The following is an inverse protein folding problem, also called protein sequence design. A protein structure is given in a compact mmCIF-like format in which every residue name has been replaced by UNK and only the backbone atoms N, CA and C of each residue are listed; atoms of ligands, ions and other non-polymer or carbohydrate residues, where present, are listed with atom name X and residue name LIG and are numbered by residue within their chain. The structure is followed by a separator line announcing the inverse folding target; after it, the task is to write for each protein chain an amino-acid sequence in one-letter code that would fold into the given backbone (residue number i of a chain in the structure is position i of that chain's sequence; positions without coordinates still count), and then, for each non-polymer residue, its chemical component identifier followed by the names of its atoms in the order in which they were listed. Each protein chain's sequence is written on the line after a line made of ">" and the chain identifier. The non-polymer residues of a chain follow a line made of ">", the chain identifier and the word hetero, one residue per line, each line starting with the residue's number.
data_IF_137275966848
#
_entry.id   IF_137275966848
#
_cell.length_a   1.000
_cell.length_b   1.000
_cell.length_c   1.000
_cell.angle_alpha   90.00
_cell.angle_beta   90.00
_cell.angle_gamma   90.00
#
_symmetry.space_group_name_H-M   'P 1'
#
loop_
_entity.id
_entity.type
_entity.pdbx_description
1 polymer ?
#
# COMPACT_ATOMS: atom_id res chain seq x y z
N UNK A 1 -52.61 9.98 -1.44
CA UNK A 1 -51.42 10.75 -1.37
C UNK A 1 -50.84 10.95 -0.24
N UNK A 2 -49.28 10.36 -0.15
CA UNK A 2 -48.04 10.35 0.39
C UNK A 2 -47.49 11.83 0.49
N UNK A 3 -47.43 12.60 1.07
CA UNK A 3 -46.67 14.00 1.06
C UNK A 3 -45.50 13.09 1.39
N UNK A 4 -44.57 13.29 0.32
CA UNK A 4 -43.01 13.62 0.41
C UNK A 4 -42.51 14.45 1.26
N UNK A 5 -42.31 14.66 2.46
CA UNK A 5 -41.77 15.54 3.12
C UNK A 5 -40.64 15.65 2.83
N UNK A 6 -40.39 17.15 1.94
CA UNK A 6 -39.37 17.57 1.50
C UNK A 6 -38.67 18.08 2.72
N UNK A 7 -37.45 17.09 2.97
CA UNK A 7 -36.16 17.32 3.78
C UNK A 7 -35.41 18.28 2.74
N UNK A 8 -35.40 19.02 4.19
CA UNK A 8 -34.68 20.71 4.02
C UNK A 8 -32.99 20.44 3.99
N UNK A 9 -32.84 19.61 2.66
CA UNK A 9 -31.35 19.51 2.98
C UNK A 9 -30.62 20.38 1.67
N UNK A 10 -29.21 21.44 2.36
CA UNK A 10 -28.95 22.37 1.92
C UNK A 10 -28.66 21.76 -0.01
N UNK A 11 -28.80 22.59 -0.59
CA UNK A 11 -28.01 22.06 -1.67
C UNK A 11 -26.82 21.41 -2.36
N UNK A 12 -26.78 20.54 -3.09
CA UNK A 12 -25.29 20.34 -3.58
C UNK A 12 -24.62 21.75 -4.27
N UNK A 13 -23.58 21.60 -3.91
CA UNK A 13 -22.09 22.53 -4.75
C UNK A 13 -22.44 21.71 -6.10
N UNK A 14 -21.93 22.89 -7.26
CA UNK A 14 -21.98 22.95 -8.69
C UNK A 14 -20.66 23.03 -8.97
N UNK A 15 -19.70 22.47 -10.04
CA UNK A 15 -18.82 22.47 -10.46
C UNK A 15 -19.09 23.56 -11.52
N UNK A 16 -17.97 24.59 -11.68
CA UNK A 16 -17.55 25.57 -12.56
C UNK A 16 -17.71 24.67 -13.74
N UNK A 17 -18.37 25.49 -14.45
CA UNK A 17 -18.50 24.58 -16.08
C UNK A 17 -17.20 25.95 -16.85
N UNK A 18 -16.54 25.36 -17.46
CA UNK A 18 -15.16 25.44 -18.32
C UNK A 18 -15.65 24.81 -20.17
N UNK A 19 -15.95 24.89 -20.93
CA UNK A 19 -15.67 24.32 -22.04
C UNK A 19 -14.82 24.32 -22.61
N UNK A 20 -13.78 22.74 -22.50
CA UNK A 20 -12.62 22.85 -23.61
C UNK A 20 -13.14 21.65 -24.66
N UNK A 21 -12.62 22.59 -25.55
CA UNK A 21 -12.26 21.30 -27.12
C UNK A 21 -11.18 20.41 -27.48
N UNK A 22 -11.95 18.88 -27.01
CA UNK A 22 -11.04 17.78 -27.46
C UNK A 22 -11.04 17.47 -28.75
N UNK A 23 -9.87 17.25 -29.31
CA UNK A 23 -10.05 17.02 -30.79
C UNK A 23 -9.25 15.42 -30.54
N UNK A 24 -9.68 14.39 -30.92
CA UNK A 24 -9.13 13.07 -31.09
C UNK A 24 -9.86 12.49 -32.62
N UNK A 25 -8.41 12.43 -33.19
CA UNK A 25 -8.68 11.52 -34.67
C UNK A 25 -9.24 12.70 -35.55
N UNK A 26 -11.01 12.24 -36.29
CA UNK A 26 -11.39 13.18 -36.90
C UNK A 26 -13.04 13.23 -36.44
N UNK A 27 -12.95 13.26 -35.11
CA UNK A 27 -13.78 13.82 -33.84
C UNK A 27 -13.53 14.80 -32.82
N UNK A 28 -14.62 15.83 -32.49
CA UNK A 28 -14.00 16.85 -31.55
C UNK A 28 -15.40 16.36 -30.25
N UNK A 29 -15.24 16.87 -29.58
CA UNK A 29 -15.64 16.43 -27.80
C UNK A 29 -15.85 17.68 -27.09
N UNK A 30 -16.79 18.30 -26.61
CA UNK A 30 -16.44 19.09 -25.91
C UNK A 30 -16.84 18.74 -24.40
N UNK A 31 -15.56 19.31 -23.33
CA UNK A 31 -15.82 18.32 -22.05
C UNK A 31 -15.66 19.70 -20.96
N UNK A 32 -16.76 20.21 -20.42
CA UNK A 32 -16.60 21.33 -19.75
C UNK A 32 -16.16 21.00 -18.41
N UNK A 33 -15.84 20.47 -17.94
CA UNK A 33 -14.92 19.84 -16.88
C UNK A 33 -13.45 19.62 -16.54
N UNK A 34 -12.67 19.67 -18.09
CA UNK A 34 -11.37 19.14 -18.34
C UNK A 34 -10.24 19.69 -17.73
N UNK A 35 -10.46 20.69 -17.22
CA UNK A 35 -9.68 21.33 -15.70
C UNK A 35 -9.23 20.62 -14.94
N UNK A 36 -10.69 19.59 -14.42
CA UNK A 36 -10.23 18.97 -13.40
C UNK A 36 -9.25 17.87 -13.50
N UNK A 37 -9.33 17.55 -14.20
CA UNK A 37 -7.71 16.28 -14.50
C UNK A 37 -6.58 17.32 -13.85
N UNK A 38 -5.93 18.31 -13.47
CA UNK A 38 -5.41 19.04 -13.06
C UNK A 38 -5.76 19.31 -10.84
N UNK A 39 -4.37 18.12 -10.76
CA UNK A 39 -5.11 18.38 -9.38
C UNK A 39 -4.60 19.61 -8.44
N UNK A 40 -3.56 20.35 -9.15
CA UNK A 40 -3.23 21.60 -8.86
C UNK A 40 -4.29 22.83 -8.80
N UNK A 41 -5.61 22.98 -9.86
CA UNK A 41 -6.04 23.47 -10.19
C UNK A 41 -7.36 24.57 -9.14
N UNK A 42 -6.95 25.61 -8.63
CA UNK A 42 -7.53 25.97 -7.50
C UNK A 42 -9.49 25.19 -7.42
N UNK A 43 -9.74 25.88 -8.52
CA UNK A 43 -11.17 25.21 -8.80
C UNK A 43 -11.61 23.84 -8.53
N UNK A 44 -11.16 23.43 -8.67
CA UNK A 44 -10.79 22.02 -8.03
C UNK A 44 -11.12 21.53 -7.06
N UNK A 45 -10.35 21.62 -6.22
CA UNK A 45 -9.81 21.86 -4.59
C UNK A 45 -11.49 22.82 -4.36
N UNK A 46 -11.65 24.01 -4.11
CA UNK A 46 -12.37 24.34 -3.86
C UNK A 46 -13.91 23.87 -4.10
N UNK A 47 -13.84 23.01 -5.28
CA UNK A 47 -15.12 22.42 -5.40
C UNK A 47 -15.28 20.89 -4.75
N UNK A 48 -14.55 20.23 -4.63
CA UNK A 48 -13.84 19.48 -3.77
C UNK A 48 -14.46 19.57 -2.18
N UNK A 49 -13.40 20.55 -1.61
CA UNK A 49 -13.95 21.36 -0.36
C UNK A 49 -15.65 21.65 -0.16
N UNK A 50 -16.33 22.12 -1.09
CA UNK A 50 -17.49 22.07 -1.04
C UNK A 50 -18.73 21.31 -1.08
N UNK A 51 -17.94 19.95 -1.84
CA UNK A 51 -18.55 18.86 -1.44
C UNK A 51 -18.90 17.89 -0.14
N UNK A 52 -17.71 18.43 0.25
CA UNK A 52 -17.06 17.55 1.61
C UNK A 52 -17.96 18.28 2.77
N UNK A 53 -18.17 19.77 2.60
CA UNK A 53 -18.94 20.53 3.43
C UNK A 53 -20.41 19.97 3.16
N UNK A 54 -20.63 19.97 1.90
CA UNK A 54 -22.17 19.69 1.34
C UNK A 54 -22.48 18.16 2.55
N UNK A 55 -21.66 17.26 1.98
CA UNK A 55 -22.07 16.17 2.71
C UNK A 55 -21.46 15.89 4.59
N UNK A 56 -20.79 16.57 5.20
CA UNK A 56 -21.33 16.67 6.41
C UNK A 56 -22.34 17.82 6.68
N UNK A 57 -22.72 18.64 6.34
CA UNK A 57 -24.01 19.09 6.57
C UNK A 57 -25.32 18.33 6.15
N UNK A 58 -25.30 17.10 5.45
CA UNK A 58 -26.25 16.37 4.94
C UNK A 58 -26.38 15.41 6.24
N UNK A 59 -24.78 15.01 6.29
CA UNK A 59 -24.97 13.68 7.14
C UNK A 59 -24.90 13.83 8.84
N UNK A 60 -25.17 15.17 9.13
CA UNK A 60 -25.12 15.35 10.02
C UNK A 60 -26.07 14.66 11.18
N UNK A 61 -26.98 15.07 10.99
CA UNK A 61 -28.38 14.12 11.52
C UNK A 61 -27.81 12.39 12.08
N UNK A 62 -27.35 11.91 11.37
CA UNK A 62 -26.45 10.58 11.38
C UNK A 62 -25.24 10.33 12.33
N UNK A 63 -24.78 11.88 12.58
CA UNK A 63 -23.49 11.28 13.49
C UNK A 63 -23.78 10.25 14.74
N UNK A 64 -24.72 10.59 15.70
CA UNK A 64 -24.73 9.25 16.68
C UNK A 64 -24.78 7.86 16.42
N UNK A 65 -25.56 7.51 14.92
CA UNK A 65 -25.91 6.46 14.54
C UNK A 65 -24.65 5.90 14.14
N UNK A 66 -23.57 6.71 13.71
CA UNK A 66 -22.23 6.57 12.72
C UNK A 66 -21.63 5.99 14.04
N UNK A 67 -21.82 6.56 15.45
CA UNK A 67 -20.70 6.48 16.42
C UNK A 67 -21.41 5.38 16.62
N UNK A 68 -22.36 4.85 17.38
CA UNK A 68 -22.54 3.50 17.45
C UNK A 68 -22.36 2.80 16.29
N UNK A 69 -22.57 2.27 15.57
CA UNK A 69 -22.11 1.18 14.39
C UNK A 69 -20.50 1.24 14.41
N UNK A 70 -20.00 2.31 14.81
CA UNK A 70 -18.43 2.11 14.75
C UNK A 70 -17.96 1.22 16.07
N UNK A 71 -19.07 1.86 16.83
CA UNK A 71 -18.26 1.05 18.45
C UNK A 71 -18.74 -0.59 18.49
N UNK A 72 -20.47 -0.69 17.72
CA UNK A 72 -20.46 -2.45 17.51
C UNK A 72 -19.31 -2.80 16.72
N UNK A 73 -18.78 -2.18 15.74
CA UNK A 73 -17.68 -2.88 14.64
C UNK A 73 -16.89 -3.13 15.19
N UNK A 74 -16.12 -1.97 15.92
CA UNK A 74 -14.93 -2.30 16.81
C UNK A 74 -14.79 -3.65 17.69
N UNK A 75 -15.95 -3.21 18.66
CA UNK A 75 -15.90 -4.16 19.55
C UNK A 75 -16.38 -5.51 19.19
N UNK A 76 -16.45 -5.69 17.71
CA UNK A 76 -16.63 -7.13 17.82
C UNK A 76 -14.94 -8.01 17.05
N UNK A 77 -14.04 -6.57 16.64
CA UNK A 77 -12.67 -6.88 16.05
C UNK A 77 -11.64 -7.56 17.43
N UNK A 78 -11.15 -8.78 17.20
CA UNK A 78 -10.20 -8.73 17.80
C UNK A 78 -8.80 -8.51 17.49
N UNK A 79 -8.36 -6.86 18.50
CA UNK A 79 -7.83 -6.73 18.14
C UNK A 79 -6.32 -6.72 18.76
N UNK A 80 -5.96 -7.94 19.70
CA UNK A 80 -4.98 -8.41 19.65
C UNK A 80 -5.18 -9.95 19.34
N UNK A 81 -4.10 -9.77 17.54
CA UNK A 81 -4.35 -11.37 17.24
C UNK A 81 -3.16 -12.16 16.69
N UNK A 82 -3.25 -12.54 16.15
CA UNK A 82 -2.05 -13.25 15.86
C UNK A 82 -2.15 -14.10 13.99
N UNK A 83 -1.57 -14.16 13.09
CA UNK A 83 -1.80 -14.66 11.88
C UNK A 83 -1.77 -16.27 12.22
N UNK A 84 -1.81 -17.09 11.48
CA UNK A 84 -1.46 -18.39 10.65
C UNK A 84 -0.14 -18.61 10.37
N UNK A 85 0.80 -19.65 11.18
CA UNK A 85 2.53 -19.21 10.56
C UNK A 85 2.38 -19.86 9.16
N UNK A 86 3.04 -19.25 8.52
CA UNK A 86 3.69 -19.90 7.20
C UNK A 86 5.02 -20.36 6.94
N UNK A 87 5.54 -21.82 6.62
CA UNK A 87 6.71 -22.08 6.21
C UNK A 87 7.11 -21.76 4.87
N UNK A 88 8.38 -21.08 4.79
CA UNK A 88 9.28 -20.48 4.05
C UNK A 88 10.67 -21.34 4.23
N UNK A 89 11.69 -21.49 2.91
CA UNK A 89 12.77 -21.79 3.37
C UNK A 89 13.45 -22.38 4.98
N UNK A 90 12.74 -22.54 5.95
CA UNK A 90 13.16 -23.05 7.18
C UNK A 90 12.91 -22.25 7.83
N UNK A 91 11.87 -21.47 7.89
CA UNK A 91 11.27 -20.34 8.77
C UNK A 91 9.95 -20.68 8.53
N UNK A 92 9.74 -20.36 9.74
CA UNK A 92 7.89 -20.32 10.38
C UNK A 92 7.80 -18.36 10.46
N UNK A 93 6.90 -17.75 9.41
CA UNK A 93 6.41 -16.24 9.39
C UNK A 93 5.11 -16.18 9.35
N UNK A 94 4.64 -15.18 10.30
CA UNK A 94 3.69 -14.94 10.95
C UNK A 94 3.64 -13.40 11.40
N UNK A 95 2.40 -12.89 11.82
CA UNK A 95 2.22 -11.58 11.61
C UNK A 95 1.32 -11.05 13.21
N UNK A 96 1.60 -10.08 14.38
CA UNK A 96 0.38 -10.02 15.39
C UNK A 96 0.31 -8.72 15.40
N UNK A 97 -0.76 -8.26 15.60
CA UNK A 97 -2.14 -7.13 16.25
C UNK A 97 -1.42 -6.83 17.65
N UNK A 98 -1.46 -5.40 17.71
CA UNK A 98 -1.56 -4.84 19.12
C UNK A 98 -2.73 -4.04 19.26
N UNK A 99 -3.11 -4.42 20.27
CA UNK A 99 -4.40 -2.96 20.49
C UNK A 99 -4.23 -1.70 20.71
N UNK A 100 -4.79 -0.96 19.82
CA UNK A 100 -4.49 0.36 19.71
C UNK A 100 -3.15 0.70 18.99
N UNK A 101 -3.05 -0.21 18.17
CA UNK A 101 -1.31 -0.08 17.51
C UNK A 101 -2.11 0.01 15.97
N UNK A 102 -1.69 0.83 14.67
CA UNK A 102 -2.14 0.89 13.27
C UNK A 102 -1.89 -0.66 12.48
N UNK A 103 -0.55 -0.57 12.98
CA UNK A 103 0.13 -1.46 11.92
C UNK A 103 0.44 -2.80 12.92
N UNK A 104 0.65 -4.24 11.93
CA UNK A 104 1.02 -5.56 12.38
C UNK A 104 2.61 -5.34 12.65
N UNK A 105 2.91 -6.30 13.55
CA UNK A 105 4.18 -6.53 13.40
C UNK A 105 4.72 -7.99 13.30
N UNK A 106 5.85 -8.05 12.55
CA UNK A 106 6.21 -9.15 11.59
C UNK A 106 7.67 -9.86 12.27
N UNK A 107 7.18 -11.43 12.48
CA UNK A 107 7.93 -12.19 12.95
C UNK A 107 8.28 -13.27 11.98
N UNK A 108 9.46 -13.80 12.20
CA UNK A 108 9.76 -15.03 11.78
C UNK A 108 10.47 -15.97 12.76
N UNK A 109 10.42 -17.68 12.95
CA UNK A 109 10.71 -18.35 13.68
C UNK A 109 11.50 -19.28 12.74
N UNK A 110 12.59 -20.33 13.42
CA UNK A 110 13.38 -21.24 12.83
C UNK A 110 12.16 -22.76 12.85
N UNK A 111 12.21 -23.43 11.92
CA UNK A 111 11.53 -24.47 11.56
C UNK A 111 11.63 -25.70 13.05
N UNK A 112 12.89 -25.35 13.44
CA UNK A 112 12.93 -26.45 14.51
C UNK A 112 12.39 -25.99 15.69
N UNK A 113 12.50 -24.77 15.67
CA UNK A 113 12.32 -24.32 16.79
C UNK A 113 10.65 -24.40 17.53
N UNK A 114 9.69 -23.53 16.48
CA UNK A 114 8.52 -23.73 16.33
C UNK A 114 8.48 -25.08 16.35
N UNK A 115 8.57 -26.15 15.57
CA UNK A 115 8.01 -27.50 15.66
C UNK A 115 8.35 -28.15 17.49
N UNK A 116 9.08 -27.46 17.56
CA UNK A 116 9.34 -28.29 19.10
C UNK A 116 8.65 -27.39 20.29
N UNK A 117 8.07 -26.36 19.97
CA UNK A 117 6.53 -25.88 20.48
C UNK A 117 5.63 -25.10 20.14
N UNK A 118 5.19 -25.46 19.04
CA UNK A 118 3.96 -24.55 18.81
C UNK A 118 3.36 -25.52 17.51
N UNK A 119 3.90 -26.09 16.82
CA UNK A 119 3.35 -27.33 16.07
C UNK A 119 1.48 -28.29 16.30
N UNK A 120 1.51 -28.30 17.42
CA UNK A 120 0.00 -28.42 18.25
C UNK A 120 -1.03 -27.10 18.36
N UNK A 121 -0.10 -26.08 18.40
CA UNK A 121 -0.99 -25.00 18.98
C UNK A 121 -0.58 -23.50 17.92
N UNK A 122 -0.48 -23.49 17.41
CA UNK A 122 -0.18 -22.05 16.45
C UNK A 122 -0.68 -20.76 16.30
N UNK A 123 -1.49 -20.86 17.46
CA UNK A 123 -2.39 -19.67 17.68
C UNK A 123 -2.18 -18.58 18.68
N UNK A 124 -1.06 -19.16 19.51
CA UNK A 124 -0.47 -18.69 20.86
C UNK A 124 1.42 -18.55 20.60
N UNK A 125 1.85 -18.28 19.72
CA UNK A 125 3.08 -18.04 19.07
C UNK A 125 3.88 -17.42 20.00
N UNK A 126 5.21 -17.64 21.12
CA UNK A 126 5.71 -16.62 21.72
C UNK A 126 6.96 -16.49 21.18
N UNK A 127 7.71 -15.69 21.35
CA UNK A 127 9.18 -15.41 20.48
C UNK A 127 8.98 -15.30 19.18
N UNK A 128 9.86 -15.72 18.57
CA UNK A 128 10.62 -15.35 17.29
C UNK A 128 11.45 -14.22 17.17
N UNK A 129 12.21 -14.00 16.00
CA UNK A 129 12.78 -13.01 15.57
C UNK A 129 11.85 -11.83 15.01
N UNK A 130 11.86 -10.92 15.45
CA UNK A 130 11.60 -9.57 14.66
C UNK A 130 11.93 -9.33 13.34
N UNK A 131 11.20 -9.04 12.32
CA UNK A 131 11.84 -8.65 10.83
C UNK A 131 11.25 -6.99 11.08
N UNK A 132 9.82 -6.80 11.20
CA UNK A 132 9.76 -5.16 10.99
C UNK A 132 8.69 -5.36 11.86
N UNK A 133 8.71 -4.41 12.78
CA UNK A 133 7.65 -3.18 13.40
C UNK A 133 7.29 -2.50 12.65
N UNK A 134 5.98 -2.47 11.62
CA UNK A 134 5.24 -1.39 11.19
C UNK A 134 5.29 0.06 11.85
N UNK A 135 4.81 -0.16 13.03
CA UNK A 135 4.66 1.17 13.64
C UNK A 135 5.37 1.61 13.97
N UNK A 136 6.88 1.43 14.02
CA UNK A 136 8.44 2.01 14.65
C UNK A 136 8.69 2.47 12.71
N UNK A 137 8.36 1.78 11.93
CA UNK A 137 9.09 2.43 10.45
C UNK A 137 7.72 3.67 10.01
N UNK A 138 6.87 3.82 10.59
CA UNK A 138 5.43 4.67 10.18
C UNK A 138 5.73 6.18 10.90
N UNK A 139 6.85 5.88 11.96
CA UNK A 139 6.78 6.96 12.73
C UNK A 139 7.28 8.08 12.30
N UNK A 140 6.63 9.12 12.68
CA UNK A 140 6.99 10.32 11.95
C UNK A 140 6.27 10.69 10.46
N UNK A 141 5.84 9.87 9.82
CA UNK A 141 4.78 9.79 8.95
C UNK A 141 3.75 10.05 8.91
N UNK A 142 2.81 11.04 8.07
CA UNK A 142 1.32 11.70 8.36
C UNK A 142 0.31 9.89 6.91
N UNK A 143 1.37 9.62 6.57
CA UNK A 143 0.85 8.73 5.94
C UNK A 143 2.02 7.45 5.59
N UNK A 144 2.08 6.36 5.58
CA UNK A 144 2.65 5.29 5.60
C UNK A 144 1.88 3.63 5.07
N UNK A 145 2.27 3.13 3.99
CA UNK A 145 2.45 2.01 3.82
C UNK A 145 3.50 1.35 3.62
N UNK A 146 3.52 -0.29 3.74
CA UNK A 146 3.94 -1.44 4.12
C UNK A 146 3.50 -2.36 3.00
N UNK A 147 3.57 -2.17 1.78
CA UNK A 147 2.63 -3.52 0.88
C UNK A 147 4.03 -4.95 1.28
N UNK A 148 4.68 -5.08 1.86
CA UNK A 148 5.37 -6.48 2.08
C UNK A 148 6.26 -6.45 1.94
N UNK A 149 7.09 -7.79 2.05
CA UNK A 149 8.31 -7.82 1.84
C UNK A 149 8.82 -9.28 1.28
N UNK A 150 9.76 -9.57 1.04
CA UNK A 150 10.68 -10.45 0.08
C UNK A 150 12.40 -10.80 1.14
N UNK A 151 11.97 -12.24 1.56
CA UNK A 151 13.25 -12.27 1.76
C UNK A 151 14.36 -13.30 1.05
N UNK A 152 15.12 -13.31 1.04
CA UNK A 152 16.95 -13.74 0.35
C UNK A 152 16.66 -15.54 0.78
N UNK A 153 17.24 -16.50 -0.38
CA UNK A 153 16.99 -17.15 -0.24
C UNK A 153 18.25 -17.74 0.89
N UNK A 154 18.87 -17.20 1.35
CA UNK A 154 19.62 -17.74 2.51
C UNK A 154 19.51 -16.98 3.76
N UNK A 155 18.01 -16.31 3.47
CA UNK A 155 17.44 -15.69 4.90
C UNK A 155 18.42 -14.89 5.26
N UNK A 156 19.43 -14.05 5.12
CA UNK A 156 19.88 -13.21 5.68
C UNK A 156 19.46 -11.69 5.37
N UNK A 157 18.82 -11.45 3.97
CA UNK A 157 18.51 -9.97 3.84
C UNK A 157 17.00 -10.08 3.83
N UNK A 158 16.23 -8.83 3.78
CA UNK A 158 15.02 -8.56 2.93
C UNK A 158 14.67 -7.35 2.51
N UNK A 159 13.89 -7.48 1.20
CA UNK A 159 13.65 -6.08 0.45
C UNK A 159 12.09 -5.96 1.06
N UNK A 160 11.89 -5.20 1.40
CA UNK A 160 10.41 -4.37 1.68
C UNK A 160 9.90 -3.30 1.09
N UNK A 161 8.40 -3.13 0.40
CA UNK A 161 8.44 -2.63 0.08
C UNK A 161 7.33 -1.16 0.73
N UNK A 162 7.67 0.22 0.68
CA UNK A 162 7.27 0.94 1.29
C UNK A 162 7.16 2.44 0.74
N UNK A 163 6.38 2.87 1.21
CA UNK A 163 6.11 4.78 0.84
C UNK A 163 5.56 5.33 1.41
N UNK A 164 5.81 6.97 1.68
CA UNK A 164 5.64 7.74 2.79
C UNK A 164 4.73 8.44 1.99
N UNK A 165 4.28 8.43 0.86
CA UNK A 165 2.94 9.07 -0.26
C UNK A 165 1.98 8.55 -0.11
N UNK A 166 1.56 7.45 0.41
CA UNK A 166 -0.08 7.09 0.38
C UNK A 166 -0.32 6.31 -1.15
N UNK A 167 0.84 6.31 -1.91
CA UNK A 167 0.40 5.56 -3.04
C UNK A 167 0.31 4.28 -2.75
N UNK A 168 -0.55 3.30 -3.69
CA UNK A 168 -0.56 1.73 -3.61
C UNK A 168 0.01 1.60 -4.87
N UNK A 169 0.51 2.32 -5.89
CA UNK A 169 1.27 2.06 -6.97
C UNK A 169 2.48 2.08 -6.56
N UNK A 170 3.30 2.89 -6.73
CA UNK A 170 4.75 3.72 -6.44
C UNK A 170 5.48 3.38 -5.20
N UNK A 171 6.33 2.16 -4.88
CA UNK A 171 6.72 1.94 -3.72
C UNK A 171 8.24 2.21 -4.26
N UNK A 172 9.16 2.55 -3.01
CA UNK A 172 10.30 2.37 -2.61
C UNK A 172 10.65 1.27 -1.63
N UNK A 173 11.96 0.03 -2.76
CA UNK A 173 12.32 -0.68 -2.12
C UNK A 173 13.72 -0.60 -1.36
N UNK A 174 13.80 -0.49 0.25
CA UNK A 174 14.80 -0.69 0.88
C UNK A 174 15.32 -2.27 1.58
N UNK A 175 16.19 -2.32 1.89
CA UNK A 175 16.93 -3.85 2.03
C UNK A 175 17.91 -3.56 3.28
N UNK A 176 16.88 -4.62 4.35
CA UNK A 176 17.43 -4.91 5.46
C UNK A 176 18.01 -6.11 5.58
N UNK A 177 19.36 -6.12 6.58
CA UNK A 177 20.07 -6.94 6.85
C UNK A 177 19.56 -7.61 8.49
N UNK A 178 18.95 -8.47 8.03
CA UNK A 178 18.45 -9.45 9.21
C UNK A 178 19.22 -10.00 10.35
N UNK A 179 20.59 -9.99 10.20
CA UNK A 179 21.38 -10.40 11.05
C UNK A 179 21.70 -8.83 11.87
N UNK A 180 21.93 -7.81 11.43
CA UNK A 180 22.41 -6.54 12.15
C UNK A 180 21.11 -5.85 12.60
N UNK A 181 19.73 -6.29 12.30
CA UNK A 181 18.37 -5.24 11.88
C UNK A 181 18.60 -4.10 10.96
N UNK A 182 19.37 -3.49 10.63
CA UNK A 182 19.55 -2.54 10.19
C UNK A 182 19.52 -2.51 8.69
N UNK A 183 18.93 -1.13 8.18
CA UNK A 183 18.67 -0.93 6.32
C UNK A 183 20.19 -0.85 6.00
N UNK A 184 20.26 -0.89 5.09
CA UNK A 184 21.18 -0.99 4.06
C UNK A 184 21.33 0.60 2.90
N UNK A 185 22.32 1.16 3.06
CA UNK A 185 22.25 2.01 2.00
C UNK A 185 21.73 1.87 0.78
N UNK A 186 21.22 1.02 0.15
CA UNK A 186 20.32 0.36 -0.54
C UNK A 186 18.77 0.45 -0.78
N UNK A 187 18.14 1.47 -1.50
CA UNK A 187 16.96 1.47 -2.19
C UNK A 187 16.93 1.73 -3.28
N UNK A 188 15.69 1.14 -4.09
CA UNK A 188 15.26 1.30 -5.02
C UNK A 188 14.00 1.85 -4.98
N UNK A 189 13.37 2.95 -6.05
CA UNK A 189 12.00 3.84 -6.45
C UNK A 189 11.51 3.30 -7.51
N UNK A 190 9.99 3.84 -7.28
CA UNK A 190 9.35 3.04 -8.26
C UNK A 190 8.80 1.98 -8.60
N UNK A 191 8.94 0.62 -7.94
CA UNK A 191 9.15 -0.40 -7.73
C UNK A 191 7.94 -0.82 -7.77
N UNK A 192 7.07 -1.54 -8.59
CA UNK A 192 6.12 -2.52 -8.32
C UNK A 192 6.44 -3.95 -8.25
N UNK A 193 7.08 -5.19 -8.52
CA UNK A 193 7.36 -5.95 -8.58
C UNK A 193 8.94 -6.76 -8.10
N UNK A 194 9.42 -7.49 -7.08
CA UNK A 194 10.49 -8.38 -7.22
C UNK A 194 10.67 -9.51 -7.05
N UNK A 195 11.86 -10.42 -7.59
CA UNK A 195 12.19 -11.55 -7.28
C UNK A 195 13.63 -11.50 -7.05
N UNK A 196 13.64 -12.52 -6.07
CA UNK A 196 15.17 -13.04 -5.76
C UNK A 196 16.14 -13.56 -6.75
N UNK A 197 17.25 -13.70 -7.11
CA UNK A 197 17.92 -15.00 -7.73
C UNK A 197 18.37 -16.02 -6.68
N UNK A 198 18.35 -17.13 -7.00
CA UNK A 198 19.01 -18.17 -5.69
C UNK A 198 20.06 -18.03 -5.11
N UNK A 199 21.03 -17.38 -5.91
CA UNK A 199 22.30 -16.78 -5.30
C UNK A 199 22.40 -15.88 -4.05
N UNK A 200 20.99 -15.24 -3.54
CA UNK A 200 20.77 -14.12 -2.96
C UNK A 200 21.51 -12.62 -2.66
N UNK A 201 22.14 -12.65 -4.22
CA UNK A 201 22.87 -11.65 -4.51
C UNK A 201 22.12 -10.74 -5.83
N UNK A 202 21.16 -11.41 -6.53
CA UNK A 202 21.20 -10.94 -7.69
C UNK A 202 19.14 -10.35 -7.00
N UNK A 203 18.55 -9.24 -7.45
CA UNK A 203 17.05 -9.14 -7.77
C UNK A 203 16.97 -9.40 -8.71
N UNK A 204 15.41 -9.33 -9.12
CA UNK A 204 14.92 -9.43 -10.48
C UNK A 204 13.43 -7.96 -10.03
N UNK A 205 13.61 -6.84 -10.45
CA UNK A 205 12.51 -6.12 -10.28
C UNK A 205 11.87 -5.11 -11.36
N UNK A 206 10.75 -5.08 -11.07
CA UNK A 206 10.16 -3.98 -12.09
C UNK A 206 9.96 -2.71 -12.09
N UNK A 207 10.03 -1.70 -12.92
CA UNK A 207 9.43 -0.73 -12.86
C UNK A 207 8.46 0.29 -13.47
N UNK A 208 7.98 1.02 -12.71
CA UNK A 208 6.52 2.03 -13.55
C UNK A 208 7.33 3.07 -13.94
N UNK A 209 6.45 3.30 -15.08
CA UNK A 209 6.40 4.10 -16.03
C UNK A 209 5.96 5.73 -15.68
N UNK A 210 5.87 6.57 -15.98
CA UNK A 210 4.96 7.81 -15.77
C UNK A 210 3.44 7.51 -15.67
N UNK A 211 2.90 6.93 -15.97
CA UNK A 211 1.56 6.20 -16.22
C UNK A 211 0.93 5.31 -15.14
N UNK A 212 2.15 4.88 -14.27
CA UNK A 212 2.27 4.03 -13.06
C UNK A 212 1.47 2.71 -13.70
N UNK A 213 2.61 2.38 -15.07
CA UNK A 213 2.38 0.73 -15.89
C UNK A 213 3.77 0.67 -15.38
N UNK A 214 3.86 -1.02 -14.81
CA UNK A 214 4.70 -1.42 -15.23
C UNK A 214 5.46 -2.08 -16.39
N UNK A 215 6.58 -1.76 -17.26
CA UNK A 215 6.84 -1.75 -18.26
C UNK A 215 8.59 -2.41 -18.75
N UNK A 216 8.96 -2.21 -17.03
CA UNK A 216 10.43 -2.91 -17.87
C UNK A 216 11.02 -3.79 -16.57
N UNK A 217 11.68 -4.48 -17.00
CA UNK A 217 12.48 -5.52 -15.84
C UNK A 217 14.21 -4.94 -16.05
N UNK A 218 14.80 -5.06 -14.59
CA UNK A 218 15.89 -5.32 -13.85
C UNK A 218 16.32 -6.45 -13.77
N UNK A 219 17.55 -6.59 -13.88
CA UNK A 219 18.44 -7.59 -12.72
C UNK A 219 19.70 -6.17 -11.93
N UNK A 220 19.65 -6.71 -10.55
CA UNK A 220 20.94 -5.73 -10.03
C UNK A 220 21.32 -7.02 -9.04
N UNK A 221 22.58 -7.15 -9.42
CA UNK A 221 23.34 -7.49 -7.94
C UNK A 221 24.16 -6.24 -7.49
N UNK A 222 23.79 -6.39 -5.63
CA UNK A 222 23.56 -5.62 -4.69
C UNK A 222 25.31 -4.90 -4.68
N UNK A 223 26.06 -5.71 -5.03
CA UNK A 223 27.36 -5.17 -5.03
C UNK A 223 27.48 -3.99 -6.04
N UNK A 224 27.05 -4.07 -7.39
CA UNK A 224 27.41 -3.41 -8.39
C UNK A 224 25.86 -2.03 -8.08
N UNK A 225 26.40 -0.93 -8.74
CA UNK A 225 25.60 0.17 -8.54
C UNK A 225 24.17 0.73 -8.86
N UNK A 226 24.15 -0.04 -10.39
CA UNK A 226 23.17 0.56 -11.23
C UNK A 226 22.78 -1.33 -12.12
N UNK A 227 21.18 -1.65 -11.89
CA UNK A 227 20.23 -2.66 -12.72
C UNK A 227 20.78 -2.92 -14.00
N UNK A 228 20.77 -4.11 -14.94
CA UNK A 228 20.52 -3.57 -16.02
C UNK A 228 19.56 -4.29 -16.51
N UNK A 229 19.03 -3.48 -17.95
CA UNK A 229 17.72 -3.46 -17.95
C UNK A 229 17.74 -5.18 -19.03
N UNK A 230 17.04 -6.40 -18.30
CA UNK A 230 16.68 -7.25 -19.20
C UNK A 230 15.17 -7.13 -20.11
N UNK A 231 14.52 -6.69 -20.08
CA UNK A 231 13.16 -6.66 -20.58
C UNK A 231 12.44 -5.42 -20.41
N UNK A 232 11.85 -5.22 -21.27
CA UNK A 232 10.61 -3.58 -21.71
C UNK A 232 9.83 -4.14 -22.73
N UNK A 233 8.56 -3.89 -21.95
CA UNK A 233 7.26 -4.59 -22.56
C UNK A 233 7.03 -2.68 -23.51
N UNK A 234 7.11 -2.69 -25.03
CA UNK A 234 6.80 -2.01 -26.33
C UNK A 234 4.99 -1.91 -26.21
N UNK A 235 4.39 -2.93 -26.03
CA UNK A 235 3.24 -2.79 -26.35
C UNK A 235 2.09 -1.96 -24.83
N UNK A 236 1.55 -1.13 -25.67
CA UNK A 236 1.25 -0.17 -24.25
C UNK A 236 -0.50 -1.08 -23.71
N UNK A 237 -0.87 -1.89 -24.37
CA UNK A 237 -1.62 -2.61 -23.71
C UNK A 237 -1.47 -3.66 -22.60
N UNK A 238 0.04 -3.93 -21.90
CA UNK A 238 0.40 -5.03 -21.14
C UNK A 238 1.52 -4.42 -20.23
N UNK A 239 1.67 -4.78 -19.82
CA UNK A 239 2.62 -4.29 -18.50
C UNK A 239 3.34 -5.97 -17.86
N UNK A 240 4.31 -5.80 -16.92
CA UNK A 240 5.22 -6.77 -16.82
C UNK A 240 5.63 -7.14 -15.95
N UNK A 241 5.89 -8.05 -14.63
CA UNK A 241 5.83 -8.00 -13.70
C UNK A 241 6.73 -9.55 -13.52
N UNK A 242 7.62 -9.26 -12.03
CA UNK A 242 8.76 -10.62 -11.67
C UNK A 242 8.12 -11.84 -10.93
#
# INVERSE_FOLDING_TARGET
>A
MNTIHSSSYPLPPSAEVQEEHLHHLDTERIDPFYYMKDKGDPRLVEYLESENKYTSEVMASTKSLQEQIYQEIVGRMKEDDQSYPTLRRGYYYYTRTEKGKQYPVHYRMRQEDFDSRWKDCPTAIEGGELLFDVNQLAEGSDAYIFAGYSVSPNNQLAAYFSNTTGSYAEFDLPLRDLTTRADRSFTLHGISSLAWAEDSETIYYSLIDETLRSTRIFAQRLSEGEGTLIYEEQDVRFSCSV
#
